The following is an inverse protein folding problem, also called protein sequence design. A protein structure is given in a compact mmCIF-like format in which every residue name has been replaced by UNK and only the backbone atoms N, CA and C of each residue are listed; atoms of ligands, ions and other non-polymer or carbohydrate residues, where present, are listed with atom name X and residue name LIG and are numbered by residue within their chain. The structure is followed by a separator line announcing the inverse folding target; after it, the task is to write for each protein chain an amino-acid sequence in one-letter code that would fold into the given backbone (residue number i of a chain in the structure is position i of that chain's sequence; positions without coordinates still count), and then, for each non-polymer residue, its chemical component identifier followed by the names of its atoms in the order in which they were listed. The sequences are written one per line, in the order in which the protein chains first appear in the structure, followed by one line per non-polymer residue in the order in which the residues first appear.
data_IF_340083139657
#
_entry.id   IF_340083139657
#
_cell.length_a   1.000
_cell.length_b   1.000
_cell.length_c   1.000
_cell.angle_alpha   90.00
_cell.angle_beta   90.00
_cell.angle_gamma   90.00
#
_symmetry.space_group_name_H-M   'P 1'
#
loop_
_entity.id
_entity.type
_entity.pdbx_description
1 polymer ?
#
# COMPACT_ATOMS: atom_id res chain seq x y z
N UNK A 1 27.75 -2.73 11.27
CA UNK A 1 27.49 -3.15 10.19
C UNK A 1 26.31 -4.21 10.06
N UNK A 2 25.68 -4.37 10.50
CA UNK A 2 23.99 -4.66 9.96
C UNK A 2 23.49 -5.06 8.83
N UNK A 3 24.43 -3.77 7.67
CA UNK A 3 23.60 -3.82 6.64
C UNK A 3 24.49 -4.35 5.66
N UNK A 4 25.05 -5.91 5.35
CA UNK A 4 25.24 -6.89 4.82
C UNK A 4 24.94 -7.92 4.75
N UNK A 5 24.37 -7.93 5.81
CA UNK A 5 23.31 -9.15 5.73
C UNK A 5 22.13 -9.35 4.67
N UNK A 6 22.30 -10.45 3.74
CA UNK A 6 21.12 -11.00 3.63
C UNK A 6 19.91 -11.02 4.11
N UNK A 7 19.48 -10.86 5.65
CA UNK A 7 18.69 -10.96 6.67
C UNK A 7 18.66 -9.38 7.04
N UNK A 8 17.38 -8.97 7.02
CA UNK A 8 17.22 -7.49 7.38
C UNK A 8 16.53 -7.83 8.93
N UNK A 9 17.47 -7.82 10.02
CA UNK A 9 17.63 -8.47 11.16
C UNK A 9 16.46 -6.91 11.79
N UNK A 10 16.68 -6.04 11.24
CA UNK A 10 16.56 -4.43 11.93
C UNK A 10 14.96 -4.02 11.58
N UNK A 11 14.73 -4.76 10.72
CA UNK A 11 13.18 -4.66 9.99
C UNK A 11 12.36 -5.77 10.77
N UNK A 12 12.98 -6.79 10.71
CA UNK A 12 12.31 -8.18 11.81
C UNK A 12 11.89 -7.42 13.30
N UNK A 13 12.96 -6.94 13.83
CA UNK A 13 12.79 -6.53 15.25
C UNK A 13 11.64 -5.24 15.63
N UNK A 14 11.99 -4.23 14.20
CA UNK A 14 11.13 -3.20 14.27
C UNK A 14 10.00 -3.35 13.63
N UNK A 15 8.76 -5.04 13.25
CA UNK A 15 7.79 -5.53 12.70
C UNK A 15 7.13 -5.58 14.41
N UNK A 16 8.40 -6.85 14.90
CA UNK A 16 7.73 -7.22 16.46
C UNK A 16 7.41 -6.39 17.09
N UNK A 17 8.28 -5.12 17.57
CA UNK A 17 8.08 -4.12 18.10
C UNK A 17 6.40 -3.64 18.32
N UNK A 18 6.88 -3.16 16.79
CA UNK A 18 4.98 -2.63 16.33
C UNK A 18 4.10 -3.37 16.77
N UNK A 19 4.20 -5.01 16.29
CA UNK A 19 3.42 -5.57 16.64
C UNK A 19 2.73 -5.62 18.12
N UNK A 20 3.70 -5.46 18.94
CA UNK A 20 3.36 -6.07 20.83
C UNK A 20 3.34 -4.42 20.79
N UNK A 21 3.71 -3.35 20.39
CA UNK A 21 2.91 -1.93 20.86
C UNK A 21 1.41 -2.13 20.41
N UNK A 22 1.27 -2.27 18.89
CA UNK A 22 -0.16 -2.20 18.68
C UNK A 22 -1.63 -3.81 19.76
N UNK A 23 -0.83 -4.23 20.77
CA UNK A 23 -1.26 -5.23 21.11
C UNK A 23 -1.52 -4.97 22.52
N UNK A 24 -0.32 -4.14 23.27
CA UNK A 24 -0.60 -3.50 24.20
C UNK A 24 -2.17 -2.35 24.18
N UNK A 25 -2.86 -2.34 22.66
CA UNK A 25 -3.79 -1.39 22.33
C UNK A 25 -3.32 0.05 22.33
N UNK A 26 -2.73 0.65 21.51
CA UNK A 26 -2.30 2.03 21.38
C UNK A 26 -3.38 2.18 20.34
N UNK A 27 -4.49 2.98 20.64
CA UNK A 27 -5.76 3.42 19.99
C UNK A 27 -4.74 4.66 18.85
N UNK A 28 -4.47 4.55 17.93
CA UNK A 28 -4.17 5.55 17.00
C UNK A 28 -5.26 6.88 17.50
N UNK A 29 -4.66 8.01 18.07
CA UNK A 29 -4.77 9.04 18.23
C UNK A 29 -5.24 10.41 16.68
N UNK A 30 -6.49 10.55 16.36
CA UNK A 30 -6.39 11.41 15.08
C UNK A 30 -5.13 12.44 15.12
N UNK A 31 -4.88 13.39 16.00
CA UNK A 31 -3.81 13.86 16.30
C UNK A 31 -2.63 12.99 15.91
N UNK A 32 -2.54 11.89 16.74
CA UNK A 32 -0.85 11.20 16.34
C UNK A 32 -0.35 10.94 14.87
N UNK A 33 -1.41 10.64 14.44
CA UNK A 33 -1.85 10.42 12.75
C UNK A 33 -1.41 11.58 12.33
N UNK A 34 -1.93 12.81 12.58
CA UNK A 34 -1.94 13.86 11.59
C UNK A 34 -0.07 14.31 11.98
N UNK A 35 0.09 14.43 13.31
CA UNK A 35 1.96 14.63 13.62
C UNK A 35 2.40 13.65 13.14
N UNK A 36 2.20 12.51 12.17
CA UNK A 36 2.67 11.71 10.95
C UNK A 36 3.12 12.33 10.18
N UNK A 37 1.60 12.72 9.34
CA UNK A 37 1.51 13.02 8.39
C UNK A 37 2.05 14.15 8.19
N UNK A 38 2.32 15.21 9.07
CA UNK A 38 3.32 16.51 9.37
C UNK A 38 4.31 16.00 9.13
N UNK A 39 5.28 15.35 9.56
CA UNK A 39 6.47 15.45 9.48
C UNK A 39 6.92 14.89 8.55
N UNK A 40 6.34 13.69 7.67
CA UNK A 40 6.49 12.73 6.48
C UNK A 40 6.21 13.84 5.38
N UNK A 41 5.53 14.56 4.90
CA UNK A 41 4.85 15.64 4.11
C UNK A 41 6.34 17.02 4.22
N UNK A 42 6.73 17.33 5.72
CA UNK A 42 7.51 18.40 5.32
C UNK A 42 8.92 17.81 5.37
N UNK A 43 9.37 17.05 5.72
CA UNK A 43 10.30 15.71 4.87
C UNK A 43 10.60 16.36 3.49
N UNK A 44 9.23 15.96 2.97
CA UNK A 44 9.65 15.60 1.36
C UNK A 44 9.57 17.19 1.06
N UNK A 45 9.24 17.74 1.34
CA UNK A 45 9.12 19.71 0.97
C UNK A 45 10.46 20.21 1.38
N UNK A 46 11.22 19.76 2.43
CA UNK A 46 12.23 20.17 2.79
C UNK A 46 13.29 19.67 1.47
N UNK A 47 13.39 18.18 1.46
CA UNK A 47 13.86 17.33 -0.12
C UNK A 47 13.52 18.56 -1.54
N UNK A 48 12.23 18.24 -1.74
CA UNK A 48 12.30 19.64 -2.76
C UNK A 48 13.07 20.79 -2.50
N UNK A 49 12.88 20.93 -1.52
CA UNK A 49 13.33 22.44 -1.52
C UNK A 49 15.05 22.41 -1.92
N UNK A 50 15.60 21.94 -0.81
CA UNK A 50 16.78 21.99 -0.19
C UNK A 50 17.69 21.05 -1.97
N UNK A 51 17.04 20.17 -2.70
CA UNK A 51 17.75 19.70 -3.60
C UNK A 51 17.27 20.24 -5.20
N UNK A 52 16.26 21.11 -5.22
CA UNK A 52 16.00 22.44 -6.29
C UNK A 52 17.34 22.71 -6.56
N UNK A 53 17.94 23.25 -5.74
CA UNK A 53 19.40 23.96 -5.38
C UNK A 53 20.30 23.16 -6.05
N UNK A 54 20.46 22.01 -6.13
CA UNK A 54 21.34 20.83 -6.98
C UNK A 54 20.84 20.31 -8.23
N UNK A 55 19.77 20.82 -8.76
CA UNK A 55 19.41 20.11 -10.24
C UNK A 55 19.82 20.35 -11.30
N UNK A 56 20.27 19.86 -12.10
CA UNK A 56 21.45 19.69 -13.02
C UNK A 56 20.29 19.36 -14.47
N UNK A 57 19.88 20.59 -15.37
CA UNK A 57 19.33 20.08 -16.64
C UNK A 57 19.98 19.19 -17.25
N UNK A 58 21.30 19.08 -17.06
CA UNK A 58 22.04 17.79 -18.13
C UNK A 58 21.53 16.49 -17.34
N UNK A 59 20.92 16.33 -16.11
CA UNK A 59 20.77 15.09 -15.72
C UNK A 59 19.60 14.69 -16.59
N UNK A 60 18.48 15.51 -16.53
CA UNK A 60 17.01 15.56 -17.06
C UNK A 60 17.02 15.44 -18.65
N UNK A 61 18.25 15.39 -19.41
CA UNK A 61 18.16 15.42 -20.61
C UNK A 61 17.84 13.84 -21.28
N UNK A 62 18.48 13.12 -20.75
CA UNK A 62 18.04 11.76 -21.04
C UNK A 62 17.04 11.27 -20.15
N UNK A 63 15.70 11.67 -19.98
CA UNK A 63 14.58 11.32 -19.43
C UNK A 63 13.81 10.07 -19.52
N UNK A 64 14.15 8.85 -20.91
CA UNK A 64 14.01 7.68 -21.18
C UNK A 64 15.00 7.02 -21.76
N UNK A 65 15.79 6.59 -21.02
CA UNK A 65 17.01 5.94 -21.81
C UNK A 65 16.57 4.54 -21.80
N UNK A 66 15.67 4.26 -21.66
CA UNK A 66 15.15 2.41 -21.75
C UNK A 66 13.87 2.50 -22.67
N UNK A 67 13.06 3.49 -23.03
CA UNK A 67 12.01 3.50 -23.52
C UNK A 67 10.67 2.71 -22.69
N UNK A 68 9.66 2.40 -23.30
CA UNK A 68 8.55 1.68 -22.69
C UNK A 68 9.11 0.76 -21.90
N UNK A 69 10.31 -0.48 -22.45
CA UNK A 69 10.79 -1.19 -22.26
C UNK A 69 10.03 -3.05 -23.18
N UNK A 70 10.33 -3.93 -23.35
CA UNK A 70 9.61 -4.65 -24.24
C UNK A 70 8.28 -5.33 -23.36
N UNK A 71 7.36 -5.14 -24.24
CA UNK A 71 6.09 -5.71 -23.58
C UNK A 71 6.07 -6.72 -23.89
N UNK A 72 6.72 -7.96 -22.93
CA UNK A 72 6.31 -9.36 -22.96
C UNK A 72 5.85 -9.75 -21.45
N UNK A 73 4.85 -10.66 -22.06
CA UNK A 73 3.88 -11.10 -20.44
C UNK A 73 4.38 -11.70 -19.57
N UNK A 74 3.81 -11.50 -18.66
CA UNK A 74 4.69 -12.18 -17.39
C UNK A 74 6.37 -11.56 -17.32
N UNK A 75 6.43 -10.94 -18.48
CA UNK A 75 8.38 -10.54 -18.48
C UNK A 75 8.95 -9.82 -16.94
N UNK A 76 8.00 -8.79 -16.70
CA UNK A 76 8.31 -7.85 -15.03
C UNK A 76 9.47 -7.40 -15.30
N UNK A 77 10.17 -7.55 -14.13
CA UNK A 77 11.68 -6.84 -13.96
C UNK A 77 12.40 -7.92 -14.28
N UNK A 78 12.15 -9.27 -14.45
CA UNK A 78 12.55 -10.48 -14.46
C UNK A 78 13.46 -11.21 -15.67
N UNK A 79 12.67 -10.88 -16.31
CA UNK A 79 13.21 -11.47 -17.91
C UNK A 79 13.76 -10.92 -18.48
N UNK A 80 15.01 -10.27 -18.01
CA UNK A 80 16.14 -9.97 -18.99
C UNK A 80 17.76 -10.40 -18.18
N UNK A 81 18.33 -11.58 -18.76
CA UNK A 81 19.71 -12.24 -17.92
C UNK A 81 20.53 -11.47 -18.36
N UNK A 82 20.76 -10.32 -18.93
CA UNK A 82 22.23 -9.61 -19.11
C UNK A 82 22.47 -7.88 -18.32
N UNK A 83 23.12 -8.25 -17.36
CA UNK A 83 23.58 -7.31 -16.29
C UNK A 83 23.40 -5.93 -16.71
N UNK A 84 22.98 -5.14 -18.15
CA UNK A 84 23.11 -4.27 -18.20
C UNK A 84 21.59 -3.59 -19.47
N UNK A 85 20.36 -3.72 -18.74
CA UNK A 85 19.11 -3.62 -19.13
C UNK A 85 18.41 -2.99 -18.34
N UNK A 86 18.10 -1.18 -18.59
CA UNK A 86 17.58 -0.87 -17.12
C UNK A 86 15.78 -0.92 -17.39
N UNK A 87 15.22 -0.96 -16.90
CA UNK A 87 13.68 -1.08 -16.37
C UNK A 87 13.23 -0.39 -16.99
N UNK A 88 12.38 -1.12 -17.90
CA UNK A 88 10.83 -0.09 -18.21
C UNK A 88 10.42 0.46 -17.80
N UNK A 89 9.65 1.70 -18.77
CA UNK A 89 8.66 2.01 -17.82
C UNK A 89 7.20 1.46 -17.04
N UNK A 90 6.77 0.52 -17.74
CA UNK A 90 5.74 -0.57 -17.58
C UNK A 90 6.45 -1.02 -16.18
N UNK A 91 7.36 -1.86 -16.45
CA UNK A 91 7.86 -2.85 -15.21
C UNK A 91 8.51 -1.53 -13.76
N UNK A 92 8.82 -0.82 -13.95
CA UNK A 92 8.80 0.48 -13.21
C UNK A 92 7.69 0.99 -12.17
N UNK A 93 6.78 1.08 -13.52
CA UNK A 93 5.07 1.43 -12.88
C UNK A 93 4.41 0.45 -12.53
N UNK A 94 4.76 -0.58 -12.29
CA UNK A 94 4.23 -1.58 -11.78
C UNK A 94 4.86 -1.58 -10.30
N UNK A 95 6.25 -1.59 -10.31
CA UNK A 95 6.59 -1.66 -8.65
C UNK A 95 6.70 0.02 -7.85
N UNK A 96 6.49 0.79 -8.73
CA UNK A 96 6.44 2.30 -7.95
C UNK A 96 4.67 2.30 -7.68
N UNK A 97 3.81 1.27 -8.19
CA UNK A 97 2.59 1.37 -7.72
C UNK A 97 2.15 1.18 -6.55
N UNK A 98 3.28 0.45 -5.73
CA UNK A 98 3.25 0.33 -4.07
C UNK A 98 3.24 1.60 -3.34
N UNK A 99 3.99 2.94 -3.54
CA UNK A 99 3.56 3.79 -3.33
C UNK A 99 2.53 4.70 -2.93
N UNK A 100 1.45 3.98 -4.10
CA UNK A 100 -0.14 4.52 -4.28
C UNK A 100 -1.21 3.24 -3.26
N UNK A 101 -0.27 2.37 -2.71
CA UNK A 101 -1.22 1.85 -1.85
C UNK A 101 -1.59 2.72 -0.69
N UNK A 102 -2.83 2.56 0.12
CA UNK A 102 -2.96 3.02 1.63
C UNK A 102 -4.22 4.20 1.26
N UNK A 103 -4.84 4.41 0.27
CA UNK A 103 -5.92 5.37 0.01
C UNK A 103 -7.34 4.27 0.23
N UNK A 104 -7.50 3.33 -0.39
CA UNK A 104 -8.17 2.62 1.09
C UNK A 104 -8.43 2.47 1.96
N UNK A 105 -7.32 2.56 3.00
CA UNK A 105 -7.26 2.67 4.54
C UNK A 105 -8.61 3.92 4.75
N UNK A 106 -8.61 4.91 4.11
CA UNK A 106 -9.52 6.33 4.42
C UNK A 106 -11.34 5.40 4.27
N UNK A 107 -11.10 4.58 3.36
CA UNK A 107 -12.56 3.94 3.43
C UNK A 107 -12.78 2.98 4.31
N UNK A 108 -12.15 2.36 5.54
CA UNK A 108 -12.65 1.92 6.54
C UNK A 108 -13.18 2.65 7.61
N UNK A 109 -12.38 4.37 7.67
CA UNK A 109 -12.78 5.13 8.56
C UNK A 109 -14.34 6.00 8.11
N UNK A 110 -14.71 5.64 6.63
CA UNK A 110 -16.13 6.18 6.61
C UNK A 110 -17.13 6.18 7.54
N UNK A 111 -17.42 5.20 8.21
CA UNK A 111 -18.19 4.87 9.48
C UNK A 111 -18.19 5.85 10.40
N UNK A 112 -16.62 6.43 10.65
CA UNK A 112 -16.37 7.80 11.48
C UNK A 112 -16.62 9.15 11.16
N UNK A 113 -16.87 9.05 9.74
CA UNK A 113 -16.68 10.68 9.07
C UNK A 113 -17.90 11.35 9.33
N UNK A 114 -18.11 12.71 9.87
CA UNK A 114 -19.51 13.36 9.69
C UNK A 114 -20.15 13.16 8.56
N UNK A 115 -19.85 13.61 7.25
CA UNK A 115 -20.45 13.65 6.07
C UNK A 115 -20.06 12.53 5.34
N UNK A 116 -20.00 11.23 4.98
CA UNK A 116 -19.42 10.35 4.41
C UNK A 116 -19.54 10.70 2.85
N UNK A 117 -20.27 11.00 2.43
CA UNK A 117 -20.81 10.98 1.30
C UNK A 117 -19.64 12.22 0.72
N UNK A 118 -19.27 13.63 1.42
CA UNK A 118 -18.04 14.54 0.91
C UNK A 118 -16.93 14.26 1.22
N UNK A 119 -17.24 13.41 2.55
CA UNK A 119 -15.51 13.41 3.44
C UNK A 119 -14.84 12.06 3.03
N UNK A 120 -14.90 11.69 2.53
CA UNK A 120 -14.08 10.03 1.76
C UNK A 120 -14.13 10.37 0.35
N UNK A 121 -14.80 10.57 -0.68
CA UNK A 121 -14.25 11.05 -1.77
C UNK A 121 -12.93 12.24 -1.70
N UNK A 122 -13.17 13.45 -1.51
CA UNK A 122 -12.85 14.48 -1.14
C UNK A 122 -11.39 14.06 -0.52
N UNK A 123 -11.16 13.12 0.24
CA UNK A 123 -9.97 12.68 1.22
C UNK A 123 -9.29 11.49 0.44
N UNK A 124 -10.15 10.66 -0.64
CA UNK A 124 -9.36 9.90 -1.00
C UNK A 124 -8.68 10.34 -2.19
N UNK A 125 -9.25 11.37 -3.16
CA UNK A 125 -8.85 11.72 -4.79
C UNK A 125 -7.88 13.07 -3.94
N UNK A 126 -8.47 13.85 -3.00
CA UNK A 126 -7.46 14.89 -2.79
C UNK A 126 -6.28 14.11 -2.26
N UNK A 127 -5.93 13.41 -1.48
CA UNK A 127 -4.57 12.71 -0.73
C UNK A 127 -3.85 11.76 -2.07
N UNK A 128 -4.87 11.15 -2.84
CA UNK A 128 -4.14 11.06 -3.91
C UNK A 128 -3.63 11.55 -4.69
N UNK A 129 -3.81 12.76 -5.54
CA UNK A 129 -3.67 14.33 -5.80
C UNK A 129 -2.26 14.47 -5.22
N UNK A 130 -2.31 15.29 -4.10
CA UNK A 130 -1.15 15.66 -3.60
C UNK A 130 0.01 14.41 -3.17
N UNK A 131 -0.39 13.24 -3.10
CA UNK A 131 0.95 12.32 -3.13
C UNK A 131 1.11 11.95 -4.27
N UNK A 132 0.26 12.55 -5.65
CA UNK A 132 0.98 12.24 -7.43
C UNK A 132 2.10 13.51 -7.05
N UNK A 133 1.33 14.91 -7.16
CA UNK A 133 2.34 16.13 -6.73
C UNK A 133 3.70 15.76 -6.48
N UNK A 134 3.91 15.47 -5.41
CA UNK A 134 4.65 15.26 -4.09
C UNK A 134 5.54 13.98 -4.71
N UNK A 135 5.36 13.19 -4.90
CA UNK A 135 6.18 12.58 -6.20
C UNK A 135 6.50 12.50 -7.07
N UNK A 136 6.04 13.00 -7.72
CA UNK A 136 6.60 13.67 -9.15
C UNK A 136 7.70 14.82 -8.61
N UNK A 137 7.57 15.59 -8.14
CA UNK A 137 8.48 16.18 -7.90
C UNK A 137 9.80 16.24 -7.04
N UNK A 138 9.47 14.95 -6.13
CA UNK A 138 10.42 14.16 -5.38
C UNK A 138 11.26 13.22 -6.52
N UNK A 139 11.02 13.11 -7.76
CA UNK A 139 11.26 12.15 -8.46
C UNK A 139 12.31 13.17 -9.21
N UNK A 140 11.43 13.98 -10.19
CA UNK A 140 12.17 14.90 -11.00
C UNK A 140 13.47 15.63 -10.49
N UNK A 141 13.47 16.19 -8.66
CA UNK A 141 14.76 16.96 -7.69
C UNK A 141 15.40 15.32 -8.03
N UNK A 142 15.01 14.77 -7.25
CA UNK A 142 16.27 13.51 -7.22
C UNK A 142 17.14 12.90 -8.03
N UNK A 143 16.34 12.61 -9.36
CA UNK A 143 17.08 12.79 -10.71
C UNK A 143 17.99 13.65 -11.37
N UNK A 144 17.41 14.85 -10.79
CA UNK A 144 18.01 15.98 -11.40
C UNK A 144 19.45 16.48 -10.48
N UNK A 145 19.17 16.06 -9.32
CA UNK A 145 20.67 16.02 -8.22
C UNK A 145 21.48 15.13 -8.76
N UNK A 146 21.07 13.94 -8.64
CA UNK A 146 21.95 13.09 -9.01
C UNK A 146 21.44 12.00 -10.85
N UNK A 147 22.26 11.73 -11.22
CA UNK A 147 22.48 10.80 -12.48
C UNK A 147 21.65 9.49 -12.00
N UNK A 148 20.62 9.05 -13.06
CA UNK A 148 19.84 8.08 -12.44
C UNK A 148 20.75 6.98 -12.13
N UNK A 149 21.76 6.41 -13.18
CA UNK A 149 22.97 5.43 -12.76
C UNK A 149 23.51 5.79 -11.55
N UNK A 150 23.15 6.42 -10.42
CA UNK A 150 24.41 6.94 -9.62
C UNK A 150 23.51 6.82 -8.23
N UNK A 151 21.75 7.02 -8.44
CA UNK A 151 21.06 7.06 -6.97
C UNK A 151 21.08 5.39 -6.25
N UNK A 152 21.52 5.33 -5.59
CA UNK A 152 21.60 3.89 -4.49
C UNK A 152 20.34 3.80 -4.45
N UNK A 153 20.25 2.44 -4.18
CA UNK A 153 18.99 1.63 -3.40
C UNK A 153 18.70 2.60 -1.81
N UNK A 154 19.52 2.62 -0.99
CA UNK A 154 19.51 2.56 0.14
C UNK A 154 19.88 4.21 0.64
N UNK A 155 18.76 4.77 1.61
CA UNK A 155 18.65 6.13 1.54
C UNK A 155 18.84 7.35 0.48
N UNK A 156 18.42 7.03 -0.95
CA UNK A 156 18.28 7.92 -1.93
C UNK A 156 18.53 9.40 -2.00
N UNK A 157 17.42 9.55 -1.07
CA UNK A 157 17.00 10.77 -0.50
C UNK A 157 18.02 11.87 0.30
N UNK A 158 18.38 11.06 1.59
CA UNK A 158 20.08 12.13 1.54
C UNK A 158 21.19 11.77 1.33
N UNK A 159 21.53 10.64 0.63
CA UNK A 159 22.83 10.90 -0.73
C UNK A 159 22.49 12.15 -1.80
N UNK A 160 21.35 12.18 -2.08
CA UNK A 160 20.80 13.22 -2.97
C UNK A 160 21.61 14.72 -2.54
N UNK A 161 21.24 14.87 -1.25
CA UNK A 161 21.81 16.29 -0.64
C UNK A 161 23.14 16.32 -0.33
N UNK A 162 23.82 14.65 -0.32
CA UNK A 162 25.29 15.31 0.66
C UNK A 162 25.99 16.57 0.14
N UNK A 163 25.89 16.73 -1.25
CA UNK A 163 26.90 17.65 -1.65
C UNK A 163 26.52 19.18 -1.19
N UNK A 164 25.28 19.27 -0.35
CA UNK A 164 25.24 20.34 -0.07
C UNK A 164 25.75 20.67 1.25
N UNK A 165 26.33 19.26 1.84
CA UNK A 165 27.37 19.68 3.28
C UNK A 165 26.32 19.97 4.54
N UNK A 166 24.95 20.13 4.62
CA UNK A 166 24.16 20.47 5.81
C UNK A 166 23.59 19.20 6.80
N UNK A 167 24.13 18.61 7.53
CA UNK A 167 24.24 17.88 8.35
C UNK A 167 22.53 17.59 8.86
N UNK A 168 22.08 18.89 9.10
CA UNK A 168 20.71 18.95 9.51
C UNK A 168 19.53 18.64 8.36
N UNK A 169 19.96 18.52 7.43
CA UNK A 169 18.97 18.00 5.89
C UNK A 169 18.78 16.78 6.32
N UNK A 170 20.21 16.15 6.01
CA UNK A 170 19.56 14.42 6.46
C UNK A 170 19.20 14.20 7.38
N UNK A 171 19.46 14.54 9.02
CA UNK A 171 18.86 14.53 10.11
C UNK A 171 16.98 14.36 9.39
N UNK A 172 16.55 15.69 9.56
CA UNK A 172 15.52 16.28 8.90
C UNK A 172 14.95 14.83 7.84
N UNK A 173 15.44 14.72 7.32
CA UNK A 173 14.63 13.20 6.19
C UNK A 173 14.90 12.31 6.64
N UNK A 174 15.48 11.76 7.56
CA UNK A 174 16.03 10.86 7.99
C UNK A 174 14.54 10.41 9.53
N UNK A 175 14.31 11.60 9.64
CA UNK A 175 13.32 11.73 10.69
C UNK A 175 12.19 11.35 10.09
N UNK A 176 11.65 11.93 8.91
CA UNK A 176 10.24 11.97 8.62
C UNK A 176 10.57 10.86 7.57
N UNK A 177 11.56 9.89 6.85
CA UNK A 177 11.30 8.82 6.62
C UNK A 177 11.43 7.69 7.78
N UNK A 178 11.67 7.71 8.93
CA UNK A 178 11.50 7.14 9.93
C UNK A 178 9.76 7.10 10.75
N UNK A 179 9.38 8.30 10.90
CA UNK A 179 8.24 8.30 10.89
C UNK A 179 7.19 7.98 9.94
N UNK A 180 7.27 8.35 8.55
CA UNK A 180 6.51 7.73 7.62
C UNK A 180 6.08 6.63 7.47
N UNK A 181 7.34 5.70 7.75
CA UNK A 181 7.36 4.03 7.47
C UNK A 181 6.59 3.57 8.57
N UNK A 182 6.89 4.03 9.77
CA UNK A 182 6.44 3.49 10.80
C UNK A 182 4.83 3.90 11.22
N UNK A 183 4.27 5.25 10.75
CA UNK A 183 2.99 5.34 10.25
C UNK A 183 2.41 4.29 9.59
N UNK A 184 3.11 4.12 8.27
CA UNK A 184 2.51 3.40 7.44
C UNK A 184 2.49 1.73 8.16
N UNK A 185 3.32 1.48 8.64
CA UNK A 185 3.73 -0.57 8.84
C UNK A 185 2.36 -0.82 10.48
N UNK A 186 2.42 0.59 11.05
CA UNK A 186 1.74 0.47 12.57
C UNK A 186 -0.24 0.55 11.41
N UNK A 187 -0.53 1.42 10.54
CA UNK A 187 -1.73 1.24 9.51
C UNK A 187 -2.29 0.13 9.13
N UNK A 188 -0.90 -0.35 8.87
CA UNK A 188 -0.93 -1.81 7.70
C UNK A 188 -1.63 -2.82 8.96
N UNK A 189 -0.74 -3.05 9.93
CA UNK A 189 -0.63 -4.55 10.58
C UNK A 189 -2.61 -3.92 11.58
N UNK A 190 -2.96 -2.71 11.87
CA UNK A 190 -4.19 -2.62 12.34
C UNK A 190 -5.09 -2.99 11.21
N UNK A 191 -5.43 -2.55 10.08
CA UNK A 191 -5.84 -2.48 8.77
C UNK A 191 -6.23 -4.57 8.91
N UNK A 192 -4.81 -5.50 8.91
CA UNK A 192 -5.04 -6.43 8.60
C UNK A 192 -5.47 -7.53 10.18
N UNK A 193 -5.12 -6.72 10.93
CA UNK A 193 -6.05 -7.25 12.05
C UNK A 193 -7.84 -7.31 12.38
N UNK A 194 -7.75 -5.78 11.36
CA UNK A 194 -9.49 -5.93 11.36
C UNK A 194 -10.04 -6.59 10.21
N UNK A 195 -9.54 -7.01 9.41
CA UNK A 195 -9.72 -7.78 8.10
C UNK A 195 -10.45 -9.48 8.98
N UNK A 196 -9.04 -9.77 9.40
CA UNK A 196 -9.01 -11.13 10.09
C UNK A 196 -10.14 -11.02 11.24
N UNK A 197 -10.76 -9.95 11.71
CA UNK A 197 -11.99 -10.07 12.85
C UNK A 197 -13.20 -10.12 12.25
N UNK A 198 -13.14 -9.17 11.40
CA UNK A 198 -14.47 -9.35 10.36
C UNK A 198 -14.91 -10.87 10.00
N UNK A 199 -13.68 -11.74 8.96
CA UNK A 199 -13.15 -12.78 8.66
C UNK A 199 -14.00 -13.98 9.54
N UNK A 200 -13.28 -13.88 10.88
CA UNK A 200 -13.78 -14.74 11.36
C UNK A 200 -14.83 -14.38 12.26
N UNK A 201 -15.80 -13.28 12.91
CA UNK A 201 -17.20 -13.06 12.53
C UNK A 201 -17.85 -13.46 11.60
N UNK A 202 -17.61 -13.48 10.78
CA UNK A 202 -18.35 -14.01 9.35
C UNK A 202 -18.23 -15.56 8.95
N UNK A 203 -17.56 -16.65 9.94
CA UNK A 203 -17.58 -17.81 9.90
C UNK A 203 -15.98 -17.82 8.96
N UNK A 204 -15.23 -17.23 8.37
CA UNK A 204 -14.93 -17.45 7.56
C UNK A 204 -13.51 -18.30 7.71
N UNK A 205 -12.82 -17.56 9.10
CA UNK A 205 -11.86 -18.35 9.66
C UNK A 205 -12.32 -18.86 10.85
N UNK A 206 -10.88 -19.52 11.55
CA UNK A 206 -11.25 -20.04 13.01
C UNK A 206 -11.57 -19.04 14.18
N UNK A 207 -12.55 -19.10 14.93
CA UNK A 207 -13.17 -18.32 16.36
C UNK A 207 -12.05 -17.56 17.31
N UNK A 208 -10.90 -18.66 17.40
CA UNK A 208 -9.60 -18.18 17.92
C UNK A 208 -9.10 -16.89 17.07
N UNK A 209 -9.13 -16.27 16.12
CA UNK A 209 -8.43 -15.30 15.24
C UNK A 209 -9.48 -14.31 15.49
N UNK A 210 -10.78 -14.25 16.02
CA UNK A 210 -11.30 -13.12 16.26
C UNK A 210 -11.18 -12.95 17.90
N UNK A 211 -10.27 -13.85 19.11
CA UNK A 211 -10.00 -13.75 20.08
C UNK A 211 -9.69 -12.28 20.69
N UNK A 212 -10.45 -11.62 21.84
CA UNK A 212 -10.06 -10.30 22.13
C UNK A 212 -10.11 -10.38 23.60
N UNK A 213 -8.43 -9.96 23.46
CA UNK A 213 -7.78 -10.06 24.82
C UNK A 213 -8.52 -9.37 26.52
N UNK A 214 -8.73 -9.76 27.24
CA UNK A 214 -10.18 -9.58 28.23
C UNK A 214 -9.26 -7.94 28.87
N UNK A 215 -8.19 -7.55 29.17
CA UNK A 215 -7.63 -6.48 29.59
C UNK A 215 -7.42 -5.25 28.78
N UNK A 216 -7.14 -5.65 27.49
CA UNK A 216 -6.55 -4.52 26.45
C UNK A 216 -7.51 -4.46 25.51
N UNK A 217 -8.57 -5.15 25.09
CA UNK A 217 -9.49 -5.34 24.43
C UNK A 217 -9.22 -4.96 23.04
N UNK A 218 -7.93 -5.31 22.41
CA UNK A 218 -7.20 -5.83 21.69
C UNK A 218 -6.87 -7.20 21.13
N UNK A 219 -7.37 -7.87 19.66
CA UNK A 219 -6.77 -8.88 18.50
C UNK A 219 -5.53 -8.99 19.28
N UNK A 220 -4.96 -9.61 20.44
CA UNK A 220 -3.48 -9.06 20.89
C UNK A 220 -3.17 -10.96 20.23
N UNK A 221 -3.47 -12.13 19.86
CA UNK A 221 -3.05 -13.12 19.35
C UNK A 221 -2.78 -12.92 18.37
N UNK A 222 -3.75 -12.90 17.29
CA UNK A 222 -3.83 -12.74 15.94
C UNK A 222 -2.63 -11.28 15.22
N UNK A 223 -2.66 -10.02 16.15
CA UNK A 223 -1.37 -9.25 15.60
C UNK A 223 -0.35 -9.77 16.05
N UNK A 224 -0.12 -10.81 16.84
CA UNK A 224 1.26 -11.26 17.39
C UNK A 224 1.48 -12.60 16.29
N UNK A 225 1.33 -13.28 16.06
CA UNK A 225 0.77 -14.60 15.44
C UNK A 225 1.05 -13.43 13.54
N UNK A 226 1.11 -12.82 13.59
CA UNK A 226 0.71 -11.90 11.81
C UNK A 226 1.88 -11.18 11.90
N UNK A 227 2.18 -10.53 13.07
CA UNK A 227 3.49 -10.26 13.46
C UNK A 227 4.66 -10.60 13.31
N UNK A 228 4.77 -11.53 14.07
CA UNK A 228 5.48 -13.23 14.00
C UNK A 228 5.61 -13.26 12.52
N UNK A 229 4.59 -13.98 11.57
CA UNK A 229 5.23 -13.87 10.61
C UNK A 229 5.90 -12.80 9.11
N UNK A 230 5.15 -11.90 9.49
CA UNK A 230 5.86 -10.81 8.79
C UNK A 230 6.75 -10.50 9.52
N UNK A 231 7.59 -10.24 10.46
CA UNK A 231 8.22 -10.75 10.59
C UNK A 231 9.38 -11.49 10.77
N UNK A 232 8.96 -12.99 10.11
CA UNK A 232 9.67 -13.43 9.07
C UNK A 232 10.18 -13.76 8.18
N UNK A 233 9.40 -12.92 7.39
CA UNK A 233 9.32 -12.77 5.98
C UNK A 233 10.25 -11.96 5.75
N UNK A 234 10.25 -10.70 6.17
CA UNK A 234 10.72 -9.31 6.48
C UNK A 234 12.51 -9.71 6.50
N UNK A 235 12.56 -10.66 7.27
CA UNK A 235 13.94 -11.35 7.74
C UNK A 235 14.56 -11.64 6.75
N UNK A 236 13.67 -12.92 5.70
CA UNK A 236 14.39 -13.74 4.76
C UNK A 236 14.23 -13.31 2.76
N UNK A 237 12.65 -12.39 2.99
CA UNK A 237 12.47 -12.37 1.53
C UNK A 237 12.79 -10.62 1.17
N UNK A 238 13.66 -10.92 0.15
CA UNK A 238 13.99 -9.81 -0.45
C UNK A 238 12.86 -8.33 -0.95
N UNK A 239 12.83 -7.20 -0.24
CA UNK A 239 12.28 -6.24 -0.78
C UNK A 239 11.17 -6.08 -1.98
N UNK A 240 12.41 -6.21 -2.86
CA UNK A 240 11.87 -6.37 -4.59
C UNK A 240 10.70 -7.72 -4.85
N UNK A 241 10.92 -8.77 -4.04
CA UNK A 241 9.96 -9.74 -3.99
C UNK A 241 8.83 -9.76 -3.34
N UNK A 242 9.02 -9.08 -2.03
CA UNK A 242 7.86 -8.43 -1.11
C UNK A 242 7.04 -7.67 -1.75
N UNK A 243 7.57 -6.31 -2.47
CA UNK A 243 6.90 -5.26 -3.43
C UNK A 243 6.08 -6.08 -4.53
N UNK A 244 6.52 -6.79 -5.30
CA UNK A 244 6.04 -7.31 -6.15
C UNK A 244 4.49 -8.08 -6.01
N UNK A 245 5.15 -9.30 -4.99
CA UNK A 245 3.84 -9.92 -4.35
C UNK A 245 2.78 -9.09 -3.87
N UNK A 246 2.75 -7.38 -2.77
CA UNK A 246 2.11 -6.68 -2.68
C UNK A 246 0.89 -6.40 -3.95
N UNK A 247 2.06 -6.17 -5.22
CA UNK A 247 1.20 -4.99 -6.11
C UNK A 247 0.33 -6.06 -6.65
N UNK A 248 0.90 -7.09 -7.01
CA UNK A 248 0.15 -8.52 -7.77
C UNK A 248 -1.15 -8.57 -6.88
N UNK A 249 -1.17 -8.55 -5.71
CA UNK A 249 -2.34 -9.02 -5.23
C UNK A 249 -3.28 -7.65 -5.07
N UNK A 250 -2.85 -6.55 -4.83
CA UNK A 250 -3.13 -5.23 -4.68
C UNK A 250 -3.88 -5.01 -6.14
N UNK A 251 -3.32 -4.95 -7.23
CA UNK A 251 -3.81 -4.67 -8.60
C UNK A 251 -4.96 -5.60 -8.93
N UNK A 252 -4.37 -7.23 -8.67
CA UNK A 252 -5.87 -8.05 -8.82
C UNK A 252 -7.30 -7.60 -7.71
N UNK A 253 -6.83 -7.30 -6.66
CA UNK A 253 -7.96 -6.91 -5.48
C UNK A 253 -8.73 -5.53 -6.25
N UNK A 254 -8.09 -4.62 -6.81
CA UNK A 254 -8.81 -3.41 -7.65
C UNK A 254 -9.64 -3.63 -9.25
N UNK A 255 -8.78 -4.58 -9.53
CA UNK A 255 -9.84 -5.26 -10.92
C UNK A 255 -11.26 -5.69 -10.01
N UNK A 256 -11.48 -6.64 -8.92
CA UNK A 256 -12.52 -6.62 -8.48
C UNK A 256 -13.03 -5.83 -8.23
N UNK A 257 -12.75 -4.74 -7.51
CA UNK A 257 -13.41 -3.98 -6.89
C UNK A 257 -14.10 -2.57 -8.51
N UNK A 258 -13.49 -3.05 -9.24
CA UNK A 258 -13.96 -2.43 -10.24
C UNK A 258 -14.94 -2.97 -11.10
N UNK A 259 -14.79 -4.80 -11.34
CA UNK A 259 -15.62 -4.94 -11.93
C UNK A 259 -17.11 -5.54 -10.77
N UNK A 260 -17.08 -5.49 -9.46
CA UNK A 260 -18.16 -4.89 -8.92
C UNK A 260 -18.85 -3.93 -9.21
N UNK A 261 -18.17 -3.04 -8.85
CA UNK A 261 -18.90 -1.56 -9.36
C UNK A 261 -19.72 -1.78 -10.97
N UNK A 262 -19.55 -2.00 -11.64
CA UNK A 262 -20.28 -2.39 -12.45
C UNK A 262 -21.11 -3.55 -12.88
N UNK A 263 -21.18 -4.69 -11.81
CA UNK A 263 -21.82 -5.53 -11.35
C UNK A 263 -23.23 -5.08 -10.18
N UNK A 264 -22.57 -4.42 -9.50
CA UNK A 264 -24.02 -3.75 -8.67
C UNK A 264 -24.25 -2.68 -9.45
N UNK A 265 -23.78 -1.84 -10.64
CA UNK A 265 -24.82 -0.86 -11.36
C UNK A 265 -25.63 -1.53 -11.71
N UNK A 266 -25.65 -2.78 -12.93
CA UNK A 266 -26.18 -3.72 -13.22
C UNK A 266 -27.71 -4.25 -12.40
N UNK A 267 -27.27 -5.23 -11.26
CA UNK A 267 -27.58 -5.79 -10.41
C UNK A 267 -28.87 -4.99 -9.55
N UNK A 268 -28.63 -4.06 -8.79
CA UNK A 268 -29.15 -3.17 -7.82
C UNK A 268 -28.62 -1.83 -8.28
N UNK A 269 -29.55 -1.30 -9.30
CA UNK A 269 -29.82 0.07 -9.89
C UNK A 269 -30.02 0.77 -8.79
N UNK A 270 -31.36 0.65 -8.07
CA UNK A 270 -31.65 1.74 -7.18
C UNK A 270 -31.30 1.62 -5.61
N UNK A 271 -30.40 0.94 -5.51
CA UNK A 271 -29.59 1.11 -3.92
C UNK A 271 -28.92 2.48 -4.23
N UNK A 272 -29.56 3.04 -2.92
CA UNK A 272 -28.86 5.06 -2.35
C UNK A 272 -27.15 4.39 -2.44
N UNK A 273 -26.61 5.52 -2.95
CA UNK A 273 -25.19 5.63 -3.43
C UNK A 273 -24.72 7.08 -3.02
N UNK A 274 -24.06 6.90 -1.90
CA UNK A 274 -23.48 8.21 -0.77
C UNK A 274 -22.23 8.90 -2.13
N UNK A 275 -21.89 8.32 -2.93
CA UNK A 275 -21.33 8.34 -4.20
C UNK A 275 -21.26 8.02 -5.27
N UNK A 276 -21.21 8.69 -6.45
CA UNK A 276 -21.52 7.83 -7.65
C UNK A 276 -20.11 7.98 -8.51
N UNK A 277 -19.65 6.89 -8.56
CA UNK A 277 -18.27 7.18 -10.00
C UNK A 277 -18.94 7.88 -11.14
N UNK A 278 -17.84 9.10 -11.68
CA UNK A 278 -18.50 9.34 -12.81
C UNK A 278 -18.23 8.64 -13.81
N UNK A 279 -19.11 8.74 -15.11
CA UNK A 279 -18.74 8.04 -16.84
C UNK A 279 -18.26 6.57 -16.06
N UNK A 280 -19.45 5.83 -16.28
CA UNK A 280 -19.54 4.24 -16.36
C UNK A 280 -20.76 4.22 -17.40
N UNK A 281 -19.68 3.36 -18.27
CA UNK A 281 -18.80 2.37 -17.59
C UNK A 281 -17.24 2.43 -17.67
N UNK A 282 -16.94 3.43 -18.68
CA UNK A 282 -15.57 4.02 -18.72
C UNK A 282 -14.92 3.70 -17.74
N UNK A 283 -14.88 4.44 -16.95
CA UNK A 283 -13.54 4.66 -15.76
C UNK A 283 -13.56 3.22 -14.85
N UNK A 284 -14.52 2.52 -14.44
CA UNK A 284 -14.69 1.26 -14.04
C UNK A 284 -13.73 -0.13 -15.11
N UNK A 285 -14.05 0.22 -16.60
CA UNK A 285 -13.18 -0.57 -17.68
C UNK A 285 -11.73 0.00 -17.98
N UNK A 286 -11.54 1.00 -17.44
CA UNK A 286 -10.40 1.56 -17.98
C UNK A 286 -9.27 1.34 -16.66
N UNK A 287 -10.27 1.52 -14.92
CA UNK A 287 -9.62 0.58 -13.86
C UNK A 287 -9.21 -0.57 -13.75
N UNK A 288 -9.89 -1.59 -14.27
CA UNK A 288 -9.79 -3.23 -14.61
C UNK A 288 -8.45 -3.31 -15.71
N UNK A 289 -8.30 -2.58 -16.82
CA UNK A 289 -7.84 -2.39 -18.13
C UNK A 289 -6.00 -2.17 -17.43
N UNK A 290 -5.80 -0.62 -17.08
CA UNK A 290 -4.84 -0.46 -16.34
C UNK A 290 -4.18 -1.09 -15.84
N UNK A 291 -4.98 -1.94 -13.86
CA UNK A 291 -4.89 -2.70 -13.30
C UNK A 291 -4.05 -3.91 -14.24
N UNK A 292 -4.99 -4.82 -14.54
CA UNK A 292 -4.29 -6.08 -15.34
C UNK A 292 -3.23 -5.62 -16.58
N UNK A 293 -3.10 -4.66 -17.26
CA UNK A 293 -2.12 -4.22 -17.99
C UNK A 293 -0.64 -4.13 -17.28
N UNK A 294 -1.05 -3.50 -15.81
CA UNK A 294 0.29 -3.23 -15.26
C UNK A 294 0.67 -4.88 -14.49
N UNK A 295 -0.40 -5.74 -14.03
CA UNK A 295 -0.31 -7.06 -13.95
C UNK A 295 0.19 -7.94 -14.19
N UNK A 296 -0.02 -8.02 -15.81
CA UNK A 296 0.60 -8.53 -16.91
C UNK A 296 1.90 -8.05 -17.44
N UNK A 297 2.01 -6.85 -17.81
CA UNK A 297 3.03 -6.27 -18.63
C UNK A 297 4.32 -6.33 -17.68
N UNK A 298 4.22 -5.73 -15.87
CA UNK A 298 5.04 -5.12 -15.12
C UNK A 298 5.53 -5.92 -14.29
N UNK A 299 4.78 -7.41 -13.95
CA UNK A 299 5.33 -8.32 -12.75
C UNK A 299 5.92 -9.66 -14.04
N UNK A 300 6.90 -9.90 -13.08
CA UNK A 300 7.26 -10.90 -13.49
C UNK A 300 6.17 -12.42 -13.47
N UNK A 301 6.72 -13.72 -14.23
CA UNK A 301 6.13 -15.03 -13.93
C UNK A 301 6.28 -15.56 -12.63
N UNK A 302 7.40 -15.35 -11.70
CA UNK A 302 7.62 -15.62 -10.84
C UNK A 302 5.91 -15.20 -9.61
N UNK A 303 5.70 -13.89 -9.68
CA UNK A 303 5.36 -13.27 -8.81
C UNK A 303 3.73 -13.75 -9.18
N UNK A 304 3.46 -14.39 -10.19
CA UNK A 304 1.99 -14.89 -10.84
C UNK A 304 2.23 -16.25 -10.72
N UNK A 305 3.14 -16.78 -10.41
CA UNK A 305 3.38 -18.26 -9.78
C UNK A 305 2.93 -18.66 -8.58
N UNK A 306 3.55 -17.75 -7.84
CA UNK A 306 3.08 -17.42 -5.99
C UNK A 306 1.87 -16.86 -5.88
N UNK A 307 1.21 -15.80 -6.89
CA UNK A 307 0.06 -15.68 -6.80
C UNK A 307 -1.27 -16.39 -6.91
N UNK A 308 -0.91 -17.44 -7.88
CA UNK A 308 -2.02 -18.33 -8.36
C UNK A 308 -1.92 -19.29 -7.18
N UNK A 309 -1.08 -19.73 -6.40
CA UNK A 309 -0.52 -20.60 -5.66
C UNK A 309 -1.10 -20.36 -4.52
N UNK A 310 -0.97 -19.07 -4.12
CA UNK A 310 -1.50 -18.54 -2.63
C UNK A 310 -3.08 -18.34 -2.45
N UNK A 311 -3.97 -17.85 -3.90
CA UNK A 311 -5.06 -17.89 -4.47
C UNK A 311 -5.69 -19.48 -4.14
N UNK A 312 -5.11 -20.55 -4.77
CA UNK A 312 -5.47 -21.62 -4.62
C UNK A 312 -5.84 -22.58 -3.28
N UNK A 313 -4.54 -21.98 -2.39
CA UNK A 313 -4.49 -22.14 -1.05
C UNK A 313 -5.78 -21.73 -0.26
N UNK A 314 -5.62 -20.50 -0.43
CA UNK A 314 -7.16 -19.76 0.12
C UNK A 314 -8.20 -20.32 -0.44
N UNK A 315 -8.60 -20.65 -1.50
CA UNK A 315 -9.52 -21.65 -2.37
C UNK A 315 -9.97 -23.15 -1.67
N UNK A 316 -8.73 -23.58 -1.45
CA UNK A 316 -9.07 -24.64 -0.70
C UNK A 316 -9.03 -24.79 0.32
N UNK A 317 -8.81 -23.71 0.87
CA UNK A 317 -9.06 -23.44 2.98
C UNK A 317 -10.61 -22.95 2.93
N UNK A 318 -11.21 -21.65 1.94
CA UNK A 318 -12.51 -21.71 1.61
C UNK A 318 -13.33 -22.27 1.77
N UNK A 319 -13.06 -23.68 0.80
CA UNK A 319 -14.08 -24.60 0.12
C UNK A 319 -13.94 -25.83 1.33
N UNK A 320 -12.79 -25.78 2.15
CA UNK A 320 -13.02 -27.08 3.08
C UNK A 320 -13.26 -26.83 4.86
N UNK A 321 -13.14 -25.54 4.79
CA UNK A 321 -13.36 -24.77 5.98
C UNK A 321 -14.52 -23.94 6.01
N UNK A 322 -14.29 -22.87 5.41
CA UNK A 322 -15.23 -21.29 4.93
C UNK A 322 -16.81 -21.56 4.70
N UNK A 323 -16.73 -22.27 3.67
CA UNK A 323 -18.01 -22.34 2.59
C UNK A 323 -18.49 -23.33 3.86
N UNK A 324 -18.25 -24.17 4.63
CA UNK A 324 -19.43 -24.98 5.53
C UNK A 324 -19.83 -24.96 6.28
N UNK A 325 -19.14 -23.32 7.12
CA UNK A 325 -19.28 -22.25 8.04
C UNK A 325 -19.94 -20.99 8.13
N UNK A 326 -19.78 -20.21 6.91
CA UNK A 326 -20.40 -19.02 6.48
C UNK A 326 -21.46 -19.54 5.99
N UNK A 327 -22.63 -18.57 7.25
CA UNK A 327 -23.60 -19.27 6.47
C UNK A 327 -24.23 -17.48 6.51
N UNK A 328 -24.80 -17.20 4.81
CA UNK A 328 -25.13 -15.68 4.69
C UNK A 328 -26.29 -15.20 4.99
N UNK A 329 -27.17 -16.11 6.27
CA UNK A 329 -28.57 -16.03 6.69
C UNK A 329 -27.97 -14.90 8.01
N UNK A 330 -26.69 -14.87 8.60
CA UNK A 330 -26.19 -15.33 9.79
C UNK A 330 -25.55 -13.82 9.70
N UNK A 331 -25.32 -13.30 8.60
CA UNK A 331 -24.53 -12.05 8.45
C UNK A 331 -25.90 -10.80 8.91
N UNK A 332 -25.25 -10.36 9.82
CA UNK A 332 -26.30 -9.73 10.64
C UNK A 332 -25.87 -8.03 9.52
N UNK A 333 -27.07 -7.31 9.10
CA UNK A 333 -26.94 -6.26 8.66
C UNK A 333 -26.09 -5.21 9.64
N UNK A 334 -25.31 -4.71 9.12
CA UNK A 334 -24.56 -3.60 9.59
C UNK A 334 -25.98 -2.66 9.35
N UNK A 335 -26.81 -1.90 10.86
CA UNK A 335 -27.55 -1.20 10.81
C UNK A 335 -27.30 0.17 10.55
N UNK A 336 -27.96 0.71 9.74
CA UNK A 336 -27.02 2.38 9.72
C UNK A 336 -27.34 3.25 10.52
N UNK A 337 -26.56 3.72 10.91
CA UNK A 337 -26.42 4.55 12.16
C UNK A 337 -27.70 5.57 12.15
N UNK A 338 -27.88 5.52 13.17
CA UNK A 338 -29.47 6.73 13.40
C UNK A 338 -29.26 8.35 13.39
N UNK A 339 -29.42 8.50 11.95
CA UNK A 339 -28.97 9.77 11.78
C UNK A 339 -28.94 10.30 9.94
N UNK A 340 -28.90 9.12 9.11
CA UNK A 340 -28.50 9.12 8.11
C UNK A 340 -30.20 9.33 7.45
N UNK A 341 -31.22 8.53 7.81
CA UNK A 341 -32.88 8.40 7.86
C UNK A 341 -33.70 9.64 8.32
N UNK A 342 -32.79 10.74 8.78
CA UNK A 342 -33.58 12.36 9.26
C UNK A 342 -33.26 13.17 8.26
N UNK A 343 -32.42 12.88 6.93
CA UNK A 343 -32.50 13.64 6.05
C UNK A 343 -32.64 13.05 4.97
N UNK A 344 -33.80 12.42 4.21
CA UNK A 344 -34.05 11.91 3.37
C UNK A 344 -35.54 12.98 2.73
#
# INVERSE_FOLDING_TARGET
DLGHSQYDVVAALFVIGLSVLLSVGIRESATVNNVFVVLKISALIVFIAAGAFLVHAANLHNFNPVGWGTLHPFGGMADYSSSAQPYGIVAIGAYVFFSYIGFDTATTTAEECKNPQFDVPVGVIGALAIGTLVYCATAIVLVGAVPWNHVPIKNPLVYALAPLHIPALSWVITMGVLAGTTSVALASLLGQSRIFYVMARDGMLPPAVSAVHPRFKTPMTTTLLTGAAVAVLALIVPLNNLLNLVNIGTLMAFSVVCAGVLYLRKRRPDMPRSFRVPFVPLFPILGIVCSLFLAVFGLSRMTWTWFVIALVVGLIFFFSYGFRRSNPKDVVPVEEPPGLAEFA
#
